data_IF_871762272351
#
_entry.id   IF_871762272351
#
_cell.length_a   1.000
_cell.length_b   1.000
_cell.length_c   1.000
_cell.angle_alpha   90.00
_cell.angle_beta   90.00
_cell.angle_gamma   90.00
#
_symmetry.space_group_name_H-M   'P 1'
#
loop_
_entity.id
_entity.type
_entity.pdbx_description
1 polymer ?
#
# COMPACT_ATOMS: atom_id res chain seq x y z
N UNK A 1 -21.63 17.56 64.76
CA UNK A 1 -21.50 18.08 63.42
C UNK A 1 -22.06 16.92 62.67
N UNK A 2 -23.34 17.44 61.98
CA UNK A 2 -23.64 16.16 60.86
C UNK A 2 -22.86 16.55 59.57
N UNK A 3 -22.42 15.41 58.80
CA UNK A 3 -21.92 14.98 57.69
C UNK A 3 -22.98 15.02 56.48
N UNK A 4 -22.57 16.26 55.51
CA UNK A 4 -23.92 16.27 54.49
C UNK A 4 -24.12 14.79 53.39
N UNK A 5 -25.22 13.95 53.20
CA UNK A 5 -25.38 13.05 52.38
C UNK A 5 -25.25 13.51 50.96
N UNK A 6 -24.10 12.57 50.30
CA UNK A 6 -24.13 12.48 48.96
C UNK A 6 -25.27 11.97 48.22
N UNK A 7 -25.95 12.97 47.28
CA UNK A 7 -26.95 12.49 46.53
C UNK A 7 -26.51 11.83 45.12
N UNK A 8 -27.23 10.67 44.74
CA UNK A 8 -26.99 10.31 43.43
C UNK A 8 -27.54 10.66 42.17
N UNK A 9 -26.60 11.28 41.72
CA UNK A 9 -27.15 10.82 40.21
C UNK A 9 -27.88 9.88 39.37
N UNK A 10 -29.17 10.19 38.82
CA UNK A 10 -29.57 9.02 37.75
C UNK A 10 -28.62 8.69 36.83
N UNK A 11 -28.09 7.24 36.77
CA UNK A 11 -27.61 7.09 34.91
C UNK A 11 -28.40 6.95 34.23
N UNK A 12 -28.10 7.96 33.45
CA UNK A 12 -28.57 8.30 32.07
C UNK A 12 -28.67 6.96 30.88
N UNK A 13 -29.75 5.94 31.16
CA UNK A 13 -29.19 5.10 30.18
C UNK A 13 -29.31 5.26 28.22
N UNK A 14 -28.36 5.42 27.85
CA UNK A 14 -28.19 5.67 26.57
C UNK A 14 -29.01 4.16 25.62
N UNK A 15 -29.77 5.14 24.97
CA UNK A 15 -29.96 3.76 23.99
C UNK A 15 -29.57 3.07 23.00
N UNK A 16 -29.17 2.39 23.14
CA UNK A 16 -28.65 1.58 21.63
C UNK A 16 -30.11 1.81 20.85
N UNK A 17 -29.72 2.64 19.89
CA UNK A 17 -30.39 2.62 18.80
C UNK A 17 -30.28 1.29 17.73
N UNK A 18 -31.38 0.41 17.71
CA UNK A 18 -30.83 -0.54 16.87
C UNK A 18 -31.01 0.11 15.19
N UNK A 19 -30.06 0.14 15.17
CA UNK A 19 -29.02 0.46 13.32
C UNK A 19 -29.81 -0.73 12.82
N UNK A 20 -31.08 -0.65 11.83
CA UNK A 20 -31.51 -1.33 10.74
C UNK A 20 -30.19 -1.91 10.17
N UNK A 21 -30.14 -3.23 9.59
CA UNK A 21 -29.57 -4.11 8.60
C UNK A 21 -28.88 -3.03 7.48
N UNK A 22 -27.96 -2.56 6.70
CA UNK A 22 -28.02 -2.13 5.73
C UNK A 22 -27.97 -3.09 4.75
N UNK A 23 -29.49 -2.60 3.34
CA UNK A 23 -29.53 -3.30 2.28
C UNK A 23 -28.59 -2.87 1.50
N UNK A 24 -27.87 -3.02 0.59
CA UNK A 24 -27.22 -2.65 -0.06
C UNK A 24 -28.19 -2.25 -1.46
N UNK A 25 -27.72 -1.37 -1.88
CA UNK A 25 -28.65 -0.83 -3.61
C UNK A 25 -28.67 -2.24 -4.54
N UNK A 26 -28.93 -2.02 -5.68
CA UNK A 26 -28.86 -2.89 -6.96
C UNK A 26 -27.66 -2.45 -7.63
N UNK A 27 -27.28 -1.47 -7.64
CA UNK A 27 -25.73 -0.66 -8.36
C UNK A 27 -24.52 -1.34 -7.12
N UNK A 28 -24.74 -1.47 -5.95
CA UNK A 28 -23.92 -1.75 -5.31
C UNK A 28 -23.45 -3.28 -5.11
N UNK A 29 -24.26 -3.84 -5.23
CA UNK A 29 -24.49 -5.26 -5.61
C UNK A 29 -23.83 -5.69 -6.82
N UNK A 30 -24.19 -4.90 -7.73
CA UNK A 30 -23.55 -5.58 -8.95
C UNK A 30 -22.23 -4.57 -9.06
N UNK A 31 -21.83 -3.91 -8.54
CA UNK A 31 -20.39 -3.31 -8.11
C UNK A 31 -19.60 -4.82 -7.13
N UNK A 32 -20.24 -5.44 -6.12
CA UNK A 32 -19.49 -6.15 -5.37
C UNK A 32 -19.08 -7.11 -6.33
N UNK A 33 -20.46 -7.71 -6.96
CA UNK A 33 -19.85 -8.74 -7.61
C UNK A 33 -18.86 -8.97 -8.80
N UNK A 34 -18.81 -7.62 -9.31
CA UNK A 34 -17.91 -7.17 -10.42
C UNK A 34 -16.34 -7.40 -9.64
N UNK A 35 -16.44 -7.04 -8.29
CA UNK A 35 -15.19 -6.67 -7.52
C UNK A 35 -15.03 -8.02 -7.06
N UNK A 36 -15.73 -9.49 -7.11
CA UNK A 36 -15.64 -10.50 -6.40
C UNK A 36 -15.01 -11.65 -7.35
N UNK A 37 -15.57 -10.90 -9.02
CA UNK A 37 -14.84 -11.84 -9.97
C UNK A 37 -13.43 -11.76 -10.81
N UNK A 38 -13.37 -10.41 -9.93
CA UNK A 38 -11.86 -10.09 -10.34
C UNK A 38 -10.95 -11.16 -9.40
N UNK A 39 -9.88 -11.64 -10.31
CA UNK A 39 -8.71 -12.66 -10.24
C UNK A 39 -7.91 -12.20 -9.76
N UNK A 40 -7.58 -11.78 -8.28
CA UNK A 40 -6.33 -11.60 -7.40
C UNK A 40 -5.50 -12.33 -7.33
N UNK A 41 -4.10 -11.78 -7.78
CA UNK A 41 -3.01 -12.40 -7.18
C UNK A 41 -2.82 -12.24 -5.43
N UNK A 42 -1.84 -13.17 -4.75
CA UNK A 42 -1.68 -12.93 -3.68
C UNK A 42 -0.73 -11.46 -2.93
N UNK A 43 -1.07 -11.39 -1.97
CA UNK A 43 -0.89 -10.28 -1.19
C UNK A 43 1.09 -10.68 -0.90
N UNK A 44 1.70 -9.68 0.18
CA UNK A 44 2.71 -9.92 0.75
C UNK A 44 1.77 -10.21 2.29
N UNK A 45 2.36 -10.99 3.07
CA UNK A 45 2.80 -10.88 4.68
C UNK A 45 4.07 -10.69 5.00
N UNK A 46 4.41 -9.55 5.45
CA UNK A 46 5.72 -8.82 6.02
C UNK A 46 5.73 -8.55 7.49
N UNK A 47 6.69 -9.38 8.05
CA UNK A 47 6.99 -8.92 9.17
C UNK A 47 8.13 -8.80 9.98
N UNK A 48 8.51 -7.98 10.81
CA UNK A 48 10.00 -8.07 11.47
C UNK A 48 10.74 -9.22 12.36
N UNK A 49 11.64 -9.21 11.43
CA UNK A 49 12.51 -10.65 11.64
C UNK A 49 13.44 -9.81 13.21
N UNK A 50 14.20 -10.80 13.67
CA UNK A 50 14.97 -10.45 15.02
C UNK A 50 16.12 -9.42 14.55
N UNK A 51 16.41 -9.40 13.79
CA UNK A 51 17.43 -8.34 13.35
C UNK A 51 17.60 -7.72 12.65
N UNK A 52 16.56 -6.82 12.55
CA UNK A 52 15.92 -5.60 11.72
C UNK A 52 15.71 -6.16 10.55
N UNK A 53 16.06 -7.42 9.60
CA UNK A 53 15.66 -7.80 8.82
C UNK A 53 13.86 -7.70 8.80
N UNK A 54 13.30 -8.14 6.97
CA UNK A 54 11.69 -8.71 7.24
C UNK A 54 11.66 -9.71 6.50
N UNK A 55 10.98 -10.91 7.49
CA UNK A 55 10.83 -11.89 6.81
C UNK A 55 9.40 -11.66 5.77
N UNK A 56 9.62 -11.80 4.75
CA UNK A 56 8.64 -12.09 3.53
C UNK A 56 7.51 -13.35 3.49
N UNK A 57 6.73 -13.74 3.36
CA UNK A 57 5.97 -14.38 2.61
C UNK A 57 5.07 -13.85 1.67
N UNK A 58 4.40 -14.96 0.88
CA UNK A 58 3.46 -14.98 -0.07
C UNK A 58 2.03 -15.58 0.70
N UNK A 59 0.95 -14.27 0.85
CA UNK A 59 0.06 -14.66 1.39
C UNK A 59 -1.19 -15.21 0.33
N UNK A 60 -0.87 -16.86 0.80
CA UNK A 60 -1.24 -17.87 0.06
C UNK A 60 -1.61 -19.09 0.35
N UNK A 61 -2.94 -20.06 0.61
CA UNK A 61 -2.92 -21.41 1.54
C UNK A 61 -1.87 -21.94 1.11
N UNK A 62 -1.62 -22.18 -0.15
CA UNK A 62 -0.29 -23.13 -0.73
C UNK A 62 0.49 -22.25 -1.86
N UNK A 63 1.80 -22.12 -1.39
CA UNK A 63 3.16 -21.61 -1.56
C UNK A 63 3.11 -21.72 -2.99
N UNK A 64 3.26 -22.58 -3.19
CA UNK A 64 3.72 -22.92 -4.89
C UNK A 64 2.52 -22.36 -5.79
N UNK A 65 1.51 -22.47 -5.47
CA UNK A 65 0.00 -21.79 -6.71
C UNK A 65 0.31 -20.28 -6.39
N UNK A 66 0.70 -19.83 -4.71
CA UNK A 66 0.41 -18.67 -5.04
C UNK A 66 1.99 -17.74 -5.68
N UNK A 67 3.11 -18.55 -5.29
CA UNK A 67 4.60 -17.90 -6.35
C UNK A 67 4.56 -18.22 -7.95
N UNK A 68 3.62 -19.13 -8.51
CA UNK A 68 3.28 -19.08 -9.54
C UNK A 68 2.04 -17.82 -10.28
N UNK A 69 1.61 -17.82 -9.50
CA UNK A 69 -0.09 -16.73 -9.23
C UNK A 69 0.62 -15.23 -9.68
N UNK A 70 1.51 -14.95 -8.55
CA UNK A 70 3.06 -14.17 -8.77
C UNK A 70 3.63 -13.55 -10.06
N UNK A 71 4.27 -14.30 -10.32
CA UNK A 71 5.01 -14.45 -11.20
C UNK A 71 4.26 -14.02 -12.55
N UNK A 72 2.69 -14.61 -12.93
CA UNK A 72 2.50 -14.37 -13.99
C UNK A 72 1.47 -12.87 -14.25
N UNK A 73 1.41 -12.45 -12.56
CA UNK A 73 1.16 -11.02 -12.62
C UNK A 73 2.24 -9.74 -12.49
N UNK A 74 2.98 -10.11 -12.43
CA UNK A 74 4.50 -9.35 -13.01
C UNK A 74 5.25 -9.91 -14.31
N UNK A 75 4.46 -11.04 -14.80
CA UNK A 75 5.16 -11.21 -16.50
C UNK A 75 6.50 -11.53 -16.67
N UNK A 76 6.61 -12.59 -15.39
CA UNK A 76 8.15 -13.37 -15.23
C UNK A 76 7.99 -14.90 -15.09
N UNK A 77 8.79 -15.65 -15.63
CA UNK A 77 8.56 -17.54 -14.94
C UNK A 77 10.05 -17.64 -14.22
N UNK A 78 10.64 -16.48 -13.59
CA UNK A 78 11.63 -16.57 -12.79
C UNK A 78 11.26 -16.51 -11.16
N UNK A 79 11.64 -17.59 -10.34
CA UNK A 79 11.21 -17.38 -9.26
C UNK A 79 12.52 -16.27 -8.49
N UNK A 80 13.94 -16.54 -9.05
CA UNK A 80 15.22 -15.55 -8.26
C UNK A 80 14.78 -13.97 -8.63
N UNK A 81 14.15 -14.13 -9.77
CA UNK A 81 13.46 -12.15 -10.35
C UNK A 81 12.31 -12.10 -9.56
N UNK A 82 11.09 -12.82 -9.48
CA UNK A 82 9.85 -12.38 -8.39
C UNK A 82 10.43 -12.35 -7.16
N UNK A 83 11.80 -12.94 -6.41
CA UNK A 83 12.36 -12.96 -5.04
C UNK A 83 12.94 -11.75 -5.04
N UNK A 84 13.97 -11.39 -5.91
CA UNK A 84 14.79 -10.08 -6.13
C UNK A 84 13.53 -8.90 -6.20
N UNK A 85 12.65 -8.83 -7.29
CA UNK A 85 11.83 -7.81 -6.94
C UNK A 85 11.07 -7.39 -5.78
N UNK A 86 10.31 -8.57 -4.98
CA UNK A 86 9.29 -8.51 -3.68
C UNK A 86 10.61 -7.87 -2.64
N UNK A 87 11.71 -8.34 -2.51
CA UNK A 87 12.74 -7.72 -2.04
C UNK A 87 13.27 -5.86 -1.73
N UNK A 88 13.14 -5.70 -2.97
CA UNK A 88 13.40 -4.83 -3.53
C UNK A 88 12.16 -3.94 -3.58
N UNK A 89 11.02 -4.11 -3.29
CA UNK A 89 10.18 -3.67 -3.09
C UNK A 89 9.69 -3.37 -1.49
N UNK A 90 9.93 -4.08 -0.71
CA UNK A 90 10.04 -4.47 0.96
C UNK A 90 11.24 -3.11 1.30
N UNK A 91 12.25 -3.46 0.54
CA UNK A 91 12.95 -2.15 1.01
C UNK A 91 13.02 -0.77 0.52
N UNK A 92 12.27 -0.78 -0.45
CA UNK A 92 11.72 0.54 -0.82
C UNK A 92 10.57 1.61 -0.28
N UNK A 93 10.18 0.49 0.88
CA UNK A 93 8.79 0.81 1.54
C UNK A 93 9.04 1.23 2.90
N UNK A 94 10.67 0.85 3.20
CA UNK A 94 10.49 0.56 4.93
C UNK A 94 10.76 2.37 5.73
N UNK A 95 9.99 3.47 5.03
CA UNK A 95 9.93 4.72 5.11
C UNK A 95 8.50 4.94 5.74
N UNK A 96 7.74 5.14 7.37
CA UNK A 96 7.42 5.72 7.88
C UNK A 96 5.53 4.59 7.59
N UNK A 97 5.44 4.09 6.78
CA UNK A 97 4.63 2.85 7.25
C UNK A 97 4.32 1.90 6.91
N UNK A 98 3.66 0.72 7.94
CA UNK A 98 3.80 -0.33 8.35
C UNK A 98 4.06 -1.38 7.32
N UNK A 99 5.30 -1.47 7.08
CA UNK A 99 6.16 -2.25 6.14
C UNK A 99 5.24 -3.09 4.78
N UNK A 100 4.26 -4.23 5.42
CA UNK A 100 3.83 -4.75 4.67
C UNK A 100 2.58 -4.23 3.88
N UNK A 101 2.18 -2.99 4.34
CA UNK A 101 1.06 -1.84 3.63
C UNK A 101 1.63 -1.08 2.62
N UNK A 102 3.30 -1.00 2.95
CA UNK A 102 3.70 -0.10 1.61
C UNK A 102 4.39 -1.20 0.71
N UNK A 103 4.93 -2.32 1.35
CA UNK A 103 5.21 -3.16 0.14
C UNK A 103 3.97 -3.66 -0.75
N UNK A 104 3.20 -4.50 -0.37
CA UNK A 104 1.72 -4.48 -1.00
C UNK A 104 1.31 -3.19 -1.86
N UNK A 105 1.23 -1.93 -1.39
CA UNK A 105 1.18 -0.80 -2.07
C UNK A 105 1.81 -0.69 -3.22
N UNK A 106 2.86 -0.84 -3.67
CA UNK A 106 3.93 -0.86 -4.32
C UNK A 106 3.71 -2.20 -5.49
N UNK A 107 3.43 -3.50 -4.82
CA UNK A 107 3.13 -4.55 -5.29
C UNK A 107 1.99 -4.45 -6.55
N UNK A 108 0.93 -4.29 -5.77
CA UNK A 108 -0.49 -3.45 -6.13
C UNK A 108 -0.21 -2.59 -7.60
N UNK A 109 0.81 -1.53 -7.67
CA UNK A 109 0.99 -1.09 -8.17
C UNK A 109 1.54 -1.54 -9.20
N UNK A 110 2.30 -2.69 -9.58
CA UNK A 110 3.13 -3.09 -10.75
C UNK A 110 2.32 -4.51 -11.09
N UNK A 111 1.44 -4.54 -10.52
CA UNK A 111 0.51 -5.65 -10.89
C UNK A 111 -0.54 -4.90 -11.73
N UNK A 112 -0.53 -4.01 -11.06
CA UNK A 112 -1.83 -3.07 -12.10
C UNK A 112 -1.88 -2.49 -13.20
N UNK A 113 -0.40 -2.63 -13.55
CA UNK A 113 0.19 -1.76 -15.19
C UNK A 113 0.21 -3.06 -15.63
N UNK A 114 -0.15 -4.18 -15.27
CA UNK A 114 0.09 -6.06 -16.26
C UNK A 114 1.33 -6.34 -16.90
N UNK A 115 2.55 -5.99 -16.14
CA UNK A 115 4.04 -5.87 -17.45
C UNK A 115 4.38 -7.21 -18.23
N UNK A 116 4.47 -7.19 -19.37
CA UNK A 116 4.36 -8.52 -19.86
C UNK A 116 5.74 -9.06 -19.90
N UNK A 117 6.81 -8.33 -19.52
CA UNK A 117 8.24 -8.85 -19.26
C UNK A 117 9.04 -8.14 -17.65
N UNK A 118 10.02 -8.63 -17.75
CA UNK A 118 10.81 -8.61 -16.41
C UNK A 118 11.51 -6.79 -16.49
N UNK A 119 11.17 -6.31 -17.86
CA UNK A 119 11.74 -4.77 -17.88
C UNK A 119 10.92 -3.96 -17.47
N UNK A 120 9.42 -4.34 -18.18
CA UNK A 120 8.26 -3.61 -18.35
C UNK A 120 7.92 -3.64 -16.15
N UNK A 121 8.21 -4.86 -15.54
CA UNK A 121 8.11 -5.12 -14.07
C UNK A 121 9.11 -4.30 -13.27
N UNK A 122 10.86 -4.19 -14.14
CA UNK A 122 10.91 -3.03 -13.24
C UNK A 122 10.97 -2.00 -13.51
N UNK A 123 9.94 -1.47 -14.47
CA UNK A 123 9.71 -0.02 -14.96
C UNK A 123 8.53 0.47 -13.56
N UNK A 124 7.99 -0.44 -13.59
CA UNK A 124 6.16 -0.72 -13.28
C UNK A 124 6.66 -0.28 -11.33
N UNK A 125 7.87 -1.40 -11.14
CA UNK A 125 8.64 -1.06 -9.68
C UNK A 125 9.28 0.19 -9.43
N UNK A 126 9.96 0.51 -10.51
CA UNK A 126 10.34 2.04 -10.07
C UNK A 126 9.79 2.79 -9.73
N UNK A 127 8.28 3.02 -11.05
CA UNK A 127 7.23 4.21 -10.67
C UNK A 127 6.64 3.91 -9.78
N UNK A 128 6.16 2.88 -8.89
CA UNK A 128 5.56 2.35 -7.45
C UNK A 128 6.85 3.60 -6.22
N UNK A 129 7.94 2.98 -6.49
CA UNK A 129 8.97 3.73 -5.71
C UNK A 129 9.60 4.96 -5.61
N UNK A 130 9.38 5.76 -6.89
CA UNK A 130 9.51 7.20 -7.41
C UNK A 130 7.76 7.81 -7.23
N UNK A 131 6.75 7.53 -6.88
CA UNK A 131 5.61 7.66 -6.37
C UNK A 131 6.43 7.96 -4.55
N UNK A 132 6.09 6.78 -4.30
CA UNK A 132 6.79 6.70 -3.06
C UNK A 132 7.11 8.07 -2.27
N UNK A 133 8.38 8.32 -3.18
CA UNK A 133 9.10 9.56 -2.95
C UNK A 133 8.80 10.29 -2.98
N UNK A 134 7.88 10.50 -3.78
CA UNK A 134 7.48 11.97 -4.37
C UNK A 134 6.20 12.14 -3.09
N UNK A 135 5.38 11.20 -2.84
CA UNK A 135 4.43 11.58 -1.25
C UNK A 135 5.12 11.94 -0.29
N UNK A 136 6.30 11.57 -0.27
CA UNK A 136 7.09 11.19 1.02
C UNK A 136 8.00 13.08 1.06
N UNK A 137 8.53 13.70 0.26
CA UNK A 137 8.53 14.85 -0.48
C UNK A 137 7.61 16.13 -0.14
N UNK A 138 6.56 15.67 -0.93
CA UNK A 138 4.98 16.46 -0.95
C UNK A 138 4.66 16.78 0.60
N UNK A 139 4.78 15.71 1.24
CA UNK A 139 4.34 15.52 2.79
C UNK A 139 5.42 16.90 3.76
N UNK A 140 7.01 16.65 3.52
CA UNK A 140 8.12 17.39 3.98
C UNK A 140 7.68 18.58 3.88
N UNK A 141 7.12 18.99 2.23
CA UNK A 141 6.87 20.47 2.14
C UNK A 141 6.07 21.43 3.17
N UNK A 142 4.85 20.32 3.63
CA UNK A 142 4.13 20.80 4.05
C UNK A 142 4.05 21.43 5.81
N UNK A 143 5.46 21.02 5.79
CA UNK A 143 6.07 21.11 7.35
C UNK A 143 7.64 21.65 7.39
N UNK A 144 8.09 21.74 6.32
CA UNK A 144 9.15 22.87 6.53
C UNK A 144 9.18 24.02 7.52
N UNK A 145 10.39 23.81 8.05
CA UNK A 145 10.18 25.07 9.24
C UNK A 145 10.89 26.65 8.45
N UNK A 146 12.21 26.15 7.47
CA UNK A 146 13.18 27.33 6.71
C UNK A 146 13.04 27.30 5.45
N UNK A 147 13.43 28.23 4.71
CA UNK A 147 13.63 28.33 3.38
C UNK A 147 14.75 27.05 3.09
N UNK A 148 16.11 27.09 3.31
CA UNK A 148 16.63 25.92 2.74
C UNK A 148 16.29 24.60 2.83
N UNK A 149 15.57 24.48 3.83
CA UNK A 149 14.78 23.09 3.87
C UNK A 149 13.48 23.23 2.62
N UNK A 150 12.85 24.07 2.61
CA UNK A 150 11.98 23.96 1.48
C UNK A 150 12.94 24.27 0.17
N UNK A 151 13.54 25.06 -0.42
CA UNK A 151 14.05 24.99 -1.65
C UNK A 151 14.79 23.31 -1.81
N UNK A 152 15.24 22.74 -0.70
CA UNK A 152 15.49 21.73 -1.18
C UNK A 152 14.73 20.52 -1.51
N UNK A 153 13.50 20.37 -0.77
CA UNK A 153 12.75 19.52 -0.79
C UNK A 153 11.69 19.70 -1.70
N UNK A 154 11.46 20.59 -2.63
CA UNK A 154 10.78 21.23 -3.58
C UNK A 154 11.69 20.86 -4.96
N UNK A 155 12.85 21.21 -4.83
CA UNK A 155 13.92 20.59 -5.93
C UNK A 155 13.41 19.29 -6.40
N UNK A 156 13.89 18.35 -5.20
CA UNK A 156 13.63 16.93 -4.91
C UNK A 156 11.96 16.31 -5.42
N UNK A 157 11.07 16.94 -4.77
CA UNK A 157 9.86 16.46 -5.48
C UNK A 157 9.48 16.76 -6.58
N UNK A 158 10.16 18.40 -7.62
CA UNK A 158 9.76 18.49 -8.77
C UNK A 158 10.46 17.15 -9.57
N UNK A 159 11.97 16.57 -9.70
CA UNK A 159 12.75 16.24 -9.95
C UNK A 159 11.58 14.54 -9.96
N UNK A 160 11.30 14.35 -8.58
CA UNK A 160 10.76 13.22 -8.84
C UNK A 160 9.53 13.06 -9.75
N UNK A 161 8.66 13.78 -9.57
CA UNK A 161 7.47 14.17 -10.66
C UNK A 161 7.66 14.13 -11.93
N UNK A 162 8.70 14.92 -12.75
CA UNK A 162 9.36 14.72 -13.83
C UNK A 162 9.85 13.51 -13.88
N UNK A 163 10.32 12.70 -13.54
CA UNK A 163 10.97 11.21 -13.69
C UNK A 163 9.49 10.69 -13.79
N UNK A 164 8.66 10.37 -13.08
CA UNK A 164 7.62 9.66 -12.96
C UNK A 164 6.39 9.96 -14.47
N UNK A 165 6.60 11.21 -14.95
CA UNK A 165 5.92 11.41 -15.73
C UNK A 165 6.69 11.08 -17.25
N UNK A 166 8.01 10.66 -17.27
CA UNK A 166 9.33 10.48 -18.10
C UNK A 166 8.61 8.51 -17.95
N UNK A 167 8.61 8.00 -16.88
CA UNK A 167 8.13 6.67 -16.98
C UNK A 167 6.87 5.81 -17.32
N UNK A 168 6.12 7.15 -17.25
CA UNK A 168 4.63 6.39 -17.77
C UNK A 168 4.61 6.93 -19.04
N UNK A 169 5.54 8.05 -20.03
CA UNK A 169 5.56 7.64 -21.57
C UNK A 169 6.55 6.81 -21.58
N UNK A 170 7.21 6.68 -21.07
CA UNK A 170 8.25 5.15 -21.89
C UNK A 170 7.26 4.00 -21.40
N UNK A 171 6.06 3.76 -21.16
CA UNK A 171 5.56 2.34 -20.71
C UNK A 171 4.67 2.58 -21.46
N UNK A 172 3.70 3.69 -22.14
CA UNK A 172 2.61 4.00 -23.04
C UNK A 172 3.30 3.49 -24.65
N UNK A 173 4.34 3.73 -25.08
CA UNK A 173 5.27 3.96 -25.88
C UNK A 173 5.88 1.89 -26.53
#
# INVERSE_FOLDING_TARGET
MKSPKKSKQPATQASASEEEPYEPTPNEREALAAFKAVKRSPRLKVTNGRDGDANVEIDHPHLGYGQISLMNSIGTTSGDFLEGLILQLVNASKEKTPLEKGANFMLAVVKGIEPRDQIEAMLAAQMAAVHMASMTFARRLAHVENIPQQDSTERAFNKLTRTFAAQVAALKD
#
